data_IF_366693474842
#
_entry.id   IF_366693474842
#
_cell.length_a   1.000
_cell.length_b   1.000
_cell.length_c   1.000
_cell.angle_alpha   90.00
_cell.angle_beta   90.00
_cell.angle_gamma   90.00
#
_symmetry.space_group_name_H-M   'P 1'
#
loop_
_entity.id
_entity.type
_entity.pdbx_description
1 polymer ?
#
# COMPACT_ATOMS: atom_id res chain seq x y z
N UNK A 1 8.32 -2.32 -10.69
CA UNK A 1 7.08 -3.48 -9.85
C UNK A 1 6.21 -2.17 -9.97
N UNK A 2 5.19 -3.16 -10.49
CA UNK A 2 3.41 -2.35 -10.49
C UNK A 2 2.98 -2.37 -9.08
N UNK A 3 1.99 -1.36 -8.67
CA UNK A 3 1.54 -1.00 -7.18
C UNK A 3 0.94 -2.39 -6.61
N UNK A 4 0.47 -3.31 -7.28
CA UNK A 4 -0.04 -4.27 -6.62
C UNK A 4 0.95 -5.37 -6.50
N UNK A 5 2.15 -5.59 -7.20
CA UNK A 5 3.08 -6.39 -6.69
C UNK A 5 3.85 -5.98 -5.37
N UNK A 6 4.11 -4.21 -5.47
CA UNK A 6 5.10 -3.49 -4.31
C UNK A 6 3.57 -3.72 -3.20
N UNK A 7 2.62 -4.04 -3.02
CA UNK A 7 1.66 -4.35 -2.12
C UNK A 7 1.56 -5.73 -1.77
N UNK A 8 1.62 -6.31 -2.99
CA UNK A 8 2.15 -7.91 -1.77
C UNK A 8 3.73 -7.80 -1.50
N UNK A 9 4.38 -7.47 -2.17
CA UNK A 9 5.88 -7.42 -1.53
C UNK A 9 5.93 -6.76 -0.01
N UNK A 10 5.27 -5.69 0.19
CA UNK A 10 5.03 -5.20 1.42
C UNK A 10 4.35 -6.13 2.71
N UNK A 11 3.43 -6.67 2.14
CA UNK A 11 2.62 -7.19 2.84
C UNK A 11 3.12 -8.73 3.29
N UNK A 12 4.12 -9.31 2.57
CA UNK A 12 4.75 -10.26 2.95
C UNK A 12 5.88 -10.05 3.96
N UNK A 13 6.19 -9.12 3.78
CA UNK A 13 7.53 -8.82 4.37
C UNK A 13 7.56 -7.89 6.20
N UNK A 14 6.58 -7.02 6.23
CA UNK A 14 6.14 -6.39 7.09
C UNK A 14 4.52 -6.58 7.99
N UNK A 15 3.65 -7.46 7.43
CA UNK A 15 2.14 -7.76 7.86
C UNK A 15 1.96 -9.12 7.62
N UNK A 16 2.46 -10.31 7.17
CA UNK A 16 2.42 -11.12 6.90
C UNK A 16 1.58 -11.77 7.58
N UNK A 17 -0.10 -12.33 7.49
CA UNK A 17 -1.05 -13.46 8.10
C UNK A 17 -0.57 -14.19 8.55
N UNK A 18 0.89 -14.67 8.22
CA UNK A 18 1.21 -16.37 9.12
C UNK A 18 1.70 -15.72 10.57
N UNK A 19 1.90 -14.16 10.63
CA UNK A 19 2.34 -13.98 11.90
C UNK A 19 1.26 -13.45 12.53
N UNK A 20 0.45 -13.60 12.53
CA UNK A 20 -1.21 -13.40 13.37
C UNK A 20 -1.70 -12.00 12.85
N UNK A 21 -1.28 -11.56 11.65
CA UNK A 21 -2.09 -10.21 10.98
C UNK A 21 -2.88 -10.16 10.29
N UNK A 22 -4.47 -8.97 10.57
CA UNK A 22 -5.52 -9.90 9.32
C UNK A 22 -5.07 -8.66 8.58
N UNK A 23 -5.07 -9.04 7.49
CA UNK A 23 -4.44 -8.34 6.40
C UNK A 23 -6.07 -8.11 5.20
N UNK A 24 -6.05 -6.42 4.99
CA UNK A 24 -7.31 -6.25 3.64
C UNK A 24 -5.82 -5.26 2.86
N UNK A 25 -6.31 -5.79 1.96
CA UNK A 25 -5.20 -4.90 0.43
C UNK A 25 -6.64 -4.35 -0.81
N UNK A 26 -6.44 -3.32 -0.79
CA UNK A 26 -6.98 -2.79 -2.11
C UNK A 26 -6.27 -3.01 -3.42
N UNK A 27 -7.47 -3.09 -4.20
CA UNK A 27 -6.13 -2.87 -5.42
C UNK A 27 -7.57 -2.71 -6.86
N UNK A 28 -6.72 -1.38 -7.12
CA UNK A 28 -7.79 -0.61 -8.28
C UNK A 28 -7.78 -1.11 -9.08
N UNK A 29 -9.01 -0.56 -10.00
CA UNK A 29 -8.62 -1.18 -11.50
C UNK A 29 -7.95 -0.49 -12.29
N UNK A 30 -7.62 0.91 -12.19
CA UNK A 30 -6.30 1.36 -12.44
C UNK A 30 -4.86 1.31 -12.40
N UNK A 31 -5.20 0.04 -11.19
CA UNK A 31 -3.68 -0.45 -10.70
C UNK A 31 -3.32 -1.51 -11.57
N UNK A 32 -4.19 -1.77 -12.50
CA UNK A 32 -4.08 -3.28 -12.69
C UNK A 32 -4.13 -2.80 -14.73
N UNK A 33 -4.28 -1.44 -15.14
CA UNK A 33 -4.73 -1.25 -16.82
C UNK A 33 -5.73 -0.84 -17.26
N UNK A 34 -6.96 -0.98 -16.31
CA UNK A 34 -8.45 -1.59 -16.70
C UNK A 34 -8.64 -0.03 -16.80
N UNK A 35 -8.37 1.14 -16.67
CA UNK A 35 -8.78 2.56 -16.47
C UNK A 35 -8.33 3.10 -17.43
N UNK A 36 -8.56 4.11 -18.15
CA UNK A 36 -8.76 5.10 -19.24
C UNK A 36 -8.96 4.87 -20.92
N UNK A 37 -8.47 5.87 -21.60
CA UNK A 37 -8.49 5.51 -23.35
C UNK A 37 -8.12 4.61 -23.86
N UNK A 38 -8.85 3.97 -24.73
CA UNK A 38 -7.68 2.88 -25.32
C UNK A 38 -6.40 3.47 -26.09
N UNK A 39 -5.58 2.22 -25.17
CA UNK A 39 -3.91 2.80 -25.84
C UNK A 39 -3.64 2.46 -27.42
N UNK A 40 -3.24 3.61 -27.72
CA UNK A 40 -2.75 3.04 -29.51
C UNK A 40 -1.21 2.92 -29.75
N UNK A 41 -0.68 2.90 -28.94
CA UNK A 41 0.84 2.64 -29.43
C UNK A 41 1.42 1.54 -29.15
N UNK A 42 1.86 0.78 -29.60
CA UNK A 42 2.33 -0.85 -29.23
C UNK A 42 3.19 -1.22 -28.02
N UNK A 43 3.84 0.37 -27.42
CA UNK A 43 4.24 0.00 -26.08
C UNK A 43 3.32 0.43 -25.09
N UNK A 44 1.96 1.08 -25.06
CA UNK A 44 1.74 1.41 -23.82
C UNK A 44 0.94 0.32 -24.00
N UNK A 45 0.36 -0.49 -25.21
CA UNK A 45 -0.36 -2.10 -24.95
C UNK A 45 0.33 -3.33 -24.43
N UNK A 46 1.45 -3.01 -24.58
CA UNK A 46 2.17 -4.06 -24.14
C UNK A 46 2.75 -4.09 -23.26
N UNK A 47 2.50 -2.82 -22.55
CA UNK A 47 2.53 -2.03 -20.86
C UNK A 47 1.26 -2.38 -20.09
N UNK A 48 -0.10 -2.31 -21.03
CA UNK A 48 -0.84 -2.43 -20.35
C UNK A 48 -1.31 -4.24 -20.00
N UNK A 49 -1.01 -4.87 -21.03
CA UNK A 49 -0.81 -5.91 -21.01
C UNK A 49 0.19 -6.86 -19.60
N UNK A 50 0.93 -6.02 -19.62
CA UNK A 50 2.30 -6.63 -18.12
C UNK A 50 1.47 -5.48 -17.20
N UNK A 51 1.08 -5.08 -17.19
CA UNK A 51 0.37 -4.31 -15.97
C UNK A 51 -0.78 -5.31 -15.48
N UNK A 52 -1.61 -5.55 -16.05
CA UNK A 52 -3.07 -6.59 -16.22
C UNK A 52 -2.24 -8.23 -15.73
N UNK A 53 -1.38 -8.78 -16.01
CA UNK A 53 -0.98 -10.35 -15.94
C UNK A 53 -0.16 -9.83 -14.39
N UNK A 54 0.73 -8.45 -13.74
CA UNK A 54 1.37 -8.86 -13.05
C UNK A 54 0.52 -8.50 -11.54
N UNK A 55 -0.48 -7.52 -12.33
CA UNK A 55 -1.72 -7.38 -11.34
C UNK A 55 -2.57 -8.33 -10.82
N UNK A 56 -2.90 -9.62 -11.60
CA UNK A 56 -3.19 -10.44 -11.38
C UNK A 56 -2.59 -11.82 -10.74
N UNK A 57 -1.16 -11.85 -10.86
CA UNK A 57 -0.57 -12.42 -9.97
C UNK A 57 -0.28 -12.27 -8.77
N UNK A 58 0.21 -10.57 -8.67
CA UNK A 58 0.34 -10.09 -7.33
C UNK A 58 -1.61 -10.44 -6.05
N UNK A 59 -2.35 -10.46 -6.84
CA UNK A 59 -3.83 -10.49 -6.36
C UNK A 59 -3.49 -12.26 -6.14
N UNK A 60 -3.30 -13.08 -6.71
CA UNK A 60 -3.52 -14.36 -6.21
C UNK A 60 -2.12 -14.98 -5.61
N UNK A 61 -1.04 -14.46 -5.52
CA UNK A 61 -0.23 -14.32 -4.12
C UNK A 61 -0.47 -13.46 -2.91
N UNK A 62 -1.45 -12.67 -2.99
CA UNK A 62 -1.69 -12.07 -1.79
C UNK A 62 -2.95 -12.96 -1.11
N UNK A 63 -3.81 -13.47 -2.00
CA UNK A 63 -4.71 -14.55 -1.27
C UNK A 63 -4.04 -15.89 -1.30
N UNK A 64 -3.58 -16.45 -1.61
CA UNK A 64 -2.34 -17.50 -1.30
C UNK A 64 -1.41 -17.10 0.47
N UNK A 65 -1.48 -15.35 1.04
CA UNK A 65 -1.33 -15.55 2.11
C UNK A 65 -2.15 -15.57 2.85
N UNK A 66 -3.74 -15.72 2.47
CA UNK A 66 -4.53 -15.41 3.46
C UNK A 66 -5.18 -14.06 3.28
N UNK A 67 -4.99 -12.63 3.15
CA UNK A 67 -5.06 -11.25 2.81
C UNK A 67 -6.53 -11.66 1.73
N UNK A 68 -7.71 -10.70 2.79
CA UNK A 68 -8.58 -9.58 2.00
C UNK A 68 -8.01 -9.12 0.94
N UNK A 69 -8.41 -9.52 -0.44
CA UNK A 69 -7.89 -8.49 -1.77
C UNK A 69 -9.57 -8.06 -2.22
N UNK A 70 -10.03 -6.73 -2.02
CA UNK A 70 -10.12 -5.69 -2.52
C UNK A 70 -12.56 -6.11 -2.26
N UNK A 71 -13.30 -6.27 -2.24
CA UNK A 71 -14.52 -6.43 -1.72
C UNK A 71 -15.17 -5.56 -0.67
N UNK A 72 -16.27 -5.62 -0.26
CA UNK A 72 -16.78 -4.24 0.88
C UNK A 72 -15.52 -4.76 2.55
N UNK A 73 -15.45 -3.56 2.31
CA UNK A 73 -14.01 -3.26 3.36
C UNK A 73 -15.33 -3.26 4.83
N UNK A 74 -16.30 -2.89 4.99
CA UNK A 74 -17.00 -2.98 5.69
C UNK A 74 -17.08 -4.38 6.14
N UNK A 75 -17.40 -5.03 5.28
CA UNK A 75 -17.94 -6.91 5.81
C UNK A 75 -16.44 -7.42 6.39
N UNK A 76 -15.13 -6.79 5.64
CA UNK A 76 -14.17 -7.35 6.03
C UNK A 76 -13.65 -6.95 7.93
N UNK A 77 -14.06 -5.53 8.31
CA UNK A 77 -13.97 -4.87 9.69
C UNK A 77 -15.30 -6.26 10.84
N UNK A 78 -15.77 -6.09 9.67
CA UNK A 78 -16.82 -6.84 10.76
C UNK A 78 -16.68 -8.58 11.35
N UNK A 79 -16.59 -9.33 9.90
CA UNK A 79 -15.74 -10.55 9.56
C UNK A 79 -14.41 -10.99 10.41
N UNK A 80 -13.55 -10.01 10.88
CA UNK A 80 -12.65 -9.81 11.56
C UNK A 80 -12.27 -9.10 12.84
N UNK A 81 -13.86 -9.17 13.08
CA UNK A 81 -13.61 -8.08 14.89
C UNK A 81 -12.76 -7.42 15.17
N UNK A 82 -12.30 -6.25 14.17
CA UNK A 82 -11.75 -5.27 14.34
C UNK A 82 -12.15 -3.83 13.95
N UNK A 83 -11.95 -3.11 14.19
CA UNK A 83 -12.30 -1.85 14.35
C UNK A 83 -12.44 -0.88 13.07
N UNK A 84 -13.86 -0.62 12.51
CA UNK A 84 -13.52 -0.25 11.15
C UNK A 84 -12.60 1.46 10.90
N UNK A 85 -12.23 1.27 9.80
CA UNK A 85 -10.94 2.22 9.48
C UNK A 85 -11.87 3.56 8.11
N UNK A 86 -11.81 4.55 8.43
CA UNK A 86 -12.64 5.25 7.52
C UNK A 86 -11.25 5.79 5.97
N UNK A 87 -11.85 6.09 4.69
CA UNK A 87 -11.10 6.34 3.29
C UNK A 87 -10.61 5.33 2.97
N UNK A 88 -10.24 5.06 1.28
CA UNK A 88 -9.83 4.06 1.04
C UNK A 88 -8.38 4.22 1.02
N UNK A 89 -8.13 3.23 1.36
CA UNK A 89 -6.56 2.61 1.92
C UNK A 89 -6.41 1.95 1.27
N UNK A 90 -4.97 1.78 0.66
CA UNK A 90 -4.19 0.46 0.06
C UNK A 90 -4.12 -0.87 0.86
N UNK A 91 -3.38 -0.71 1.81
CA UNK A 91 -3.42 -1.59 2.81
C UNK A 91 -3.72 -1.53 4.61
N UNK A 92 -4.49 -1.74 5.02
CA UNK A 92 -5.18 -1.91 6.34
C UNK A 92 -4.40 -3.28 6.73
N UNK A 93 -4.22 -3.21 8.25
CA UNK A 93 -3.57 -4.79 8.82
C UNK A 93 -3.70 -4.58 10.26
N UNK A 94 -4.02 -5.70 10.61
CA UNK A 94 -4.37 -5.74 11.87
C UNK A 94 -3.45 -6.75 12.70
N UNK A 95 -2.87 -6.20 14.04
CA UNK A 95 -2.23 -7.28 14.81
C UNK A 95 -2.85 -7.52 15.98
N UNK A 96 -4.01 -8.45 16.17
CA UNK A 96 -4.70 -8.31 17.44
C UNK A 96 -4.05 -8.17 18.74
N UNK A 97 -2.88 -9.48 19.01
CA UNK A 97 -2.36 -9.79 20.18
C UNK A 97 -1.47 -8.49 20.75
N UNK A 98 -0.84 -7.72 19.82
CA UNK A 98 0.16 -6.52 19.81
C UNK A 98 -0.65 -5.36 20.67
N UNK A 99 -2.05 -5.30 19.68
CA UNK A 99 -2.76 -4.35 19.89
C UNK A 99 -2.20 -2.65 18.50
N UNK A 100 -1.68 -3.35 17.59
CA UNK A 100 -1.21 -2.60 16.51
C UNK A 100 -1.90 -2.28 14.97
N UNK A 101 -2.24 -1.48 15.03
CA UNK A 101 -2.75 -1.25 13.40
C UNK A 101 -1.91 -0.83 12.56
N UNK A 102 -1.54 -1.11 11.33
CA UNK A 102 -0.65 -0.43 10.55
C UNK A 102 -1.65 -0.51 9.42
N UNK A 103 -1.66 1.34 8.62
CA UNK A 103 -2.07 1.65 7.35
C UNK A 103 -1.02 2.17 6.47
N UNK A 104 -1.17 1.82 4.96
CA UNK A 104 -0.01 1.89 4.07
C UNK A 104 -1.02 2.14 2.75
N UNK A 105 -0.46 3.46 2.32
CA UNK A 105 -0.54 4.03 0.81
C UNK A 105 0.47 3.61 -0.44
N UNK A 106 0.39 3.10 -1.26
CA UNK A 106 1.61 2.41 -1.37
C UNK A 106 1.95 2.99 -3.54
N UNK A 107 2.65 3.52 -3.58
CA UNK A 107 2.97 3.95 -4.84
C UNK A 107 4.37 2.93 -5.72
N UNK A 108 3.48 2.37 -7.01
CA UNK A 108 4.28 1.07 -7.61
C UNK A 108 4.86 2.62 -8.95
N UNK A 109 5.63 1.72 -9.43
CA UNK A 109 6.17 2.09 -11.22
C UNK A 109 4.38 2.65 -12.05
N UNK A 110 4.67 3.41 -12.42
CA UNK A 110 3.90 4.44 -12.81
C UNK A 110 4.22 4.84 -14.30
N UNK A 111 3.15 5.00 -15.49
CA UNK A 111 3.13 5.49 -16.77
C UNK A 111 3.24 6.95 -16.53
N UNK A 112 2.67 7.49 -15.45
CA UNK A 112 2.17 8.81 -14.98
C UNK A 112 3.27 9.80 -14.84
N UNK A 113 2.94 10.88 -14.00
CA UNK A 113 3.74 12.13 -13.28
C UNK A 113 4.22 11.51 -12.21
N UNK A 114 5.10 11.19 -11.80
CA UNK A 114 5.68 9.92 -10.27
C UNK A 114 5.44 11.32 -9.41
N UNK A 115 5.52 12.50 -9.12
CA UNK A 115 5.13 13.63 -7.92
C UNK A 115 3.72 13.65 -7.82
N UNK A 116 2.39 13.71 -8.83
CA UNK A 116 1.49 13.95 -8.20
C UNK A 116 1.01 12.82 -7.81
N UNK A 117 1.23 11.82 -8.04
CA UNK A 117 0.82 10.46 -7.85
C UNK A 117 1.09 10.68 -5.65
N UNK A 118 2.69 10.84 -5.82
CA UNK A 118 3.41 10.81 -4.49
C UNK A 118 2.20 11.64 -3.51
N UNK A 119 2.28 13.23 -4.29
CA UNK A 119 1.58 13.99 -3.46
C UNK A 119 0.28 13.89 -2.91
N UNK A 120 -0.67 12.87 -3.96
CA UNK A 120 -1.60 12.16 -3.54
C UNK A 120 -1.86 11.26 -2.46
N UNK A 121 -0.99 10.18 -2.59
CA UNK A 121 -0.78 9.16 -1.65
C UNK A 121 -0.22 9.92 -0.28
N UNK A 122 0.89 10.82 -0.05
CA UNK A 122 1.22 12.28 0.76
C UNK A 122 -0.66 12.90 1.40
N UNK A 123 -1.59 13.26 0.98
CA UNK A 123 -2.62 13.92 1.01
C UNK A 123 -3.54 12.34 1.95
N UNK A 124 -3.58 11.65 1.07
CA UNK A 124 -4.48 10.55 1.58
C UNK A 124 -3.82 9.53 2.94
N UNK A 125 -2.60 9.66 3.25
CA UNK A 125 -2.00 9.47 4.67
C UNK A 125 -2.33 10.31 6.10
N UNK A 126 -1.89 11.61 5.37
CA UNK A 126 -2.37 12.71 6.46
C UNK A 126 -3.47 12.66 7.21
N UNK A 127 -4.51 12.23 5.74
CA UNK A 127 -6.10 12.35 6.56
C UNK A 127 -6.29 10.96 7.41
N UNK A 128 -5.66 9.90 7.17
CA UNK A 128 -5.66 8.90 7.74
C UNK A 128 -5.11 9.15 9.44
N UNK A 129 -4.21 10.15 9.75
CA UNK A 129 -3.75 10.75 11.10
C UNK A 129 -4.23 11.20 11.91
N UNK A 130 -5.67 11.76 11.03
CA UNK A 130 -6.71 12.76 11.81
C UNK A 130 -7.97 12.03 12.02
N UNK A 131 -8.08 10.97 11.81
CA UNK A 131 -9.17 10.03 12.07
C UNK A 131 -9.01 9.77 13.67
N UNK A 132 -10.27 9.53 14.26
CA UNK A 132 -10.39 8.71 15.63
C UNK A 132 -9.71 7.91 15.79
N UNK A 133 -8.63 7.63 16.82
CA UNK A 133 -8.38 6.34 16.89
C UNK A 133 -8.89 5.58 17.93
N UNK A 134 -9.29 4.20 17.69
CA UNK A 134 -9.91 2.91 18.10
C UNK A 134 -9.07 3.10 19.38
N UNK A 135 -9.34 3.72 20.28
CA UNK A 135 -8.91 3.80 21.81
C UNK A 135 -7.61 2.72 22.03
N UNK A 136 -7.48 1.24 21.76
CA UNK A 136 -6.91 0.89 22.28
C UNK A 136 -6.15 -0.15 21.11
N UNK A 137 -6.04 0.64 20.14
CA UNK A 137 -4.59 0.60 19.01
C UNK A 137 -3.98 1.49 18.61
N UNK A 138 -2.16 1.13 18.52
CA UNK A 138 -1.39 1.70 18.33
C UNK A 138 -1.25 2.08 17.10
N UNK A 139 -1.45 3.14 16.33
CA UNK A 139 -1.68 3.38 14.69
C UNK A 139 -0.44 3.42 14.13
N UNK A 140 -0.01 2.66 13.14
CA UNK A 140 1.14 3.00 12.73
C UNK A 140 0.78 3.32 11.08
N UNK A 141 1.25 4.33 10.99
CA UNK A 141 1.65 4.69 9.28
C UNK A 141 2.44 4.91 8.21
N UNK A 142 2.22 4.05 7.34
CA UNK A 142 3.68 3.93 6.38
C UNK A 142 3.65 4.26 4.83
N UNK A 143 4.22 4.96 3.94
CA UNK A 143 4.09 5.68 2.70
C UNK A 143 5.19 4.85 2.41
N UNK A 144 4.94 3.53 1.40
CA UNK A 144 5.85 2.67 0.83
C UNK A 144 6.05 3.27 -1.16
N UNK A 145 7.09 3.43 -1.40
CA UNK A 145 7.20 3.72 -2.68
C UNK A 145 7.96 2.58 -3.66
N UNK A 146 8.30 2.54 -4.58
CA UNK A 146 9.36 1.87 -5.51
C UNK A 146 9.44 2.40 -6.63
N UNK A 147 10.64 2.79 -6.74
CA UNK A 147 11.23 3.21 -7.89
C UNK A 147 12.62 4.25 -7.22
N UNK A 148 13.35 4.80 -7.62
CA UNK A 148 14.80 5.55 -7.59
C UNK A 148 14.33 7.21 -7.57
N UNK A 149 13.57 7.60 -8.48
CA UNK A 149 13.18 9.00 -8.50
C UNK A 149 11.56 9.69 -7.56
N UNK A 150 10.60 8.52 -7.83
CA UNK A 150 9.90 8.93 -6.40
C UNK A 150 9.98 8.73 -5.01
N UNK A 151 11.00 7.28 -4.95
CA UNK A 151 11.92 7.61 -3.53
C UNK A 151 12.37 8.92 -2.67
N UNK A 152 13.24 9.58 -4.00
CA UNK A 152 14.19 10.93 -3.84
C UNK A 152 13.07 11.97 -3.54
N UNK A 153 12.04 11.97 -3.99
CA UNK A 153 11.02 12.75 -3.69
C UNK A 153 10.53 12.77 -2.31
N UNK A 154 10.65 11.47 -2.23
CA UNK A 154 9.78 11.28 -0.85
C UNK A 154 10.75 11.56 0.16
N UNK A 155 11.98 11.10 -0.07
CA UNK A 155 13.25 10.94 1.21
C UNK A 155 13.33 13.08 1.77
N UNK A 156 12.61 14.05 0.96
CA UNK A 156 12.56 15.40 1.13
C UNK A 156 11.44 15.68 1.91
N UNK A 157 10.09 14.70 2.21
CA UNK A 157 9.02 14.64 2.87
C UNK A 157 9.33 14.35 4.52
N UNK A 158 10.28 14.76 5.02
CA UNK A 158 10.62 14.40 6.65
C UNK A 158 10.38 15.23 7.73
N UNK A 159 9.74 16.20 7.23
CA UNK A 159 8.13 16.46 8.20
C UNK A 159 7.38 15.93 8.63
N UNK A 160 6.99 14.86 7.75
CA UNK A 160 6.16 13.71 8.16
C UNK A 160 5.79 12.45 9.23
N UNK A 161 7.57 12.51 9.50
CA UNK A 161 7.31 12.21 10.78
C UNK A 161 7.09 12.60 12.33
N UNK A 162 6.82 13.99 12.05
CA UNK A 162 6.11 14.53 13.14
C UNK A 162 4.86 14.35 14.06
N UNK A 163 4.41 14.08 12.32
CA UNK A 163 2.53 12.77 12.33
C UNK A 163 2.64 11.81 12.58
N UNK A 164 4.08 11.35 12.94
CA UNK A 164 4.08 9.43 13.20
C UNK A 164 4.05 8.54 11.93
N UNK A 165 3.88 9.31 10.85
CA UNK A 165 4.29 8.88 9.43
C UNK A 165 5.85 7.87 9.44
N UNK A 166 6.28 7.12 8.59
CA UNK A 166 7.18 5.77 8.43
C UNK A 166 7.33 6.30 6.69
N UNK A 167 8.54 6.26 6.07
CA UNK A 167 8.36 5.87 4.63
C UNK A 167 9.47 4.56 4.14
N UNK A 168 9.12 4.12 3.40
CA UNK A 168 9.78 2.81 2.64
C UNK A 168 9.88 3.37 1.81
N UNK A 169 11.24 2.76 1.06
CA UNK A 169 11.26 2.76 -0.04
C UNK A 169 11.36 1.14 -0.32
N UNK A 170 10.52 0.35 -0.98
CA UNK A 170 10.35 -0.86 -1.35
C UNK A 170 11.54 -1.67 -2.21
N UNK A 171 12.37 -2.40 -2.28
CA UNK A 171 13.36 -2.88 -3.43
C UNK A 171 12.51 -4.05 -3.94
N UNK A 172 13.28 -4.65 -4.91
CA UNK A 172 12.78 -6.28 -5.17
C UNK A 172 12.35 -7.42 -4.88
N UNK A 173 14.03 -7.09 -3.67
CA UNK A 173 14.09 -7.81 -2.79
C UNK A 173 14.52 -7.57 -1.68
N UNK A 174 14.14 -8.12 -0.33
CA UNK A 174 14.43 -7.63 1.34
C UNK A 174 15.47 -6.99 1.57
N UNK A 175 16.57 -7.63 1.07
CA UNK A 175 17.57 -6.61 1.47
C UNK A 175 18.13 -5.21 0.98
N UNK A 176 17.09 -4.90 0.11
CA UNK A 176 17.20 -3.67 -0.99
C UNK A 176 15.90 -2.77 -0.12
N UNK A 177 15.60 -2.71 1.28
CA UNK A 177 14.56 -1.95 1.36
C UNK A 177 15.00 -0.69 2.37
N UNK A 178 14.55 0.43 2.22
CA UNK A 178 15.22 1.56 2.89
C UNK A 178 14.32 2.31 3.22
N UNK A 179 14.27 2.60 4.87
CA UNK A 179 13.55 3.59 5.16
C UNK A 179 14.37 5.16 5.40
N UNK A 180 13.24 5.54 4.78
CA UNK A 180 13.72 7.08 4.53
C UNK A 180 13.62 8.13 5.49
N UNK A 181 12.49 7.65 6.15
CA UNK A 181 12.13 8.57 7.85
C UNK A 181 11.41 7.38 8.39
N UNK A 182 11.20 7.93 9.69
CA UNK A 182 9.89 7.30 10.98
C UNK A 182 10.94 5.70 10.92
N UNK A 183 9.76 5.45 12.05
CA UNK A 183 10.11 4.28 12.69
C UNK A 183 9.51 2.98 11.68
N UNK A 184 10.74 1.60 11.97
CA UNK A 184 10.07 0.81 11.56
C UNK A 184 9.03 -0.16 12.23
N UNK A 185 8.13 -0.17 11.93
CA UNK A 185 6.43 -0.54 12.42
C UNK A 185 6.56 -2.04 13.21
#
# INVERSE_FOLDING_TARGET
MFQPEAKFQFVRRYCPPGEGWKVYVDIDASEVGRTGSPRTTPEAIANQKRMESEGEQAREALVGLGVQVGKSRADWFKKNAVPPFEGDRDIVAFHPASKVCLIAEVEGQSTGQPEQKLYKAIGQIIMATSFDRPAEWKLKFVLVVHGKEISAHLSRAKSLRELGVSALSLAVGPEGDRWLFGAKP
#
